data_IF_252185655991
#
_entry.id   IF_252185655991
#
_cell.length_a   1.000
_cell.length_b   1.000
_cell.length_c   1.000
_cell.angle_alpha   90.00
_cell.angle_beta   90.00
_cell.angle_gamma   90.00
#
_symmetry.space_group_name_H-M   'P 1'
#
loop_
_entity.id
_entity.type
_entity.pdbx_description
1 polymer ?
#
# COMPACT_ATOMS: atom_id res chain seq x y z
N UNK A 1 3.83 16.16 -30.43
CA UNK A 1 3.31 15.69 -28.96
C UNK A 1 2.14 16.18 -28.79
N UNK A 2 1.12 15.08 -28.47
CA UNK A 2 -0.68 15.69 -28.62
C UNK A 2 -0.59 15.85 -27.24
N UNK A 3 -2.12 16.84 -26.99
CA UNK A 3 -2.14 17.15 -25.27
C UNK A 3 -2.14 15.97 -24.70
N UNK A 4 -2.02 15.63 -23.20
CA UNK A 4 -2.53 14.81 -22.28
C UNK A 4 -3.95 14.50 -22.25
N UNK A 5 -3.67 13.15 -22.26
CA UNK A 5 -5.73 12.61 -21.50
C UNK A 5 -5.99 13.53 -20.34
N UNK A 6 -7.24 13.95 -20.86
CA UNK A 6 -7.73 14.38 -19.19
C UNK A 6 -8.27 13.54 -18.27
N UNK A 7 -7.47 12.80 -17.45
CA UNK A 7 -7.31 11.27 -17.02
C UNK A 7 -6.82 11.51 -15.32
N UNK A 8 -6.73 11.21 -14.55
CA UNK A 8 -6.10 11.15 -13.17
C UNK A 8 -5.91 9.48 -12.84
N UNK A 9 -4.94 8.82 -12.88
CA UNK A 9 -4.67 7.28 -12.20
C UNK A 9 -4.35 7.64 -11.08
N UNK A 10 -5.09 7.04 -10.27
CA UNK A 10 -4.52 6.42 -8.91
C UNK A 10 -3.87 5.29 -8.48
N UNK A 11 -2.90 5.37 -8.00
CA UNK A 11 -2.09 3.56 -7.74
C UNK A 11 -2.09 3.70 -6.13
N UNK A 12 -3.19 3.40 -5.31
CA UNK A 12 -2.80 3.33 -4.04
C UNK A 12 -2.35 1.69 -3.33
N UNK A 13 -1.44 1.19 -4.03
CA UNK A 13 -1.26 -0.58 -3.35
C UNK A 13 0.02 -0.96 -3.94
N UNK A 14 0.83 0.32 -5.11
CA UNK A 14 2.12 0.31 -6.15
C UNK A 14 2.95 -0.14 -4.83
N UNK A 15 3.11 0.72 -3.39
CA UNK A 15 3.99 1.01 -2.41
C UNK A 15 4.79 -0.15 -2.08
N UNK A 16 6.23 -0.11 -1.87
CA UNK A 16 6.69 -1.37 -1.33
C UNK A 16 7.49 -1.02 0.14
N UNK A 17 7.27 0.28 0.33
CA UNK A 17 8.45 1.21 1.70
C UNK A 17 7.60 1.07 3.07
N UNK A 18 8.47 0.66 3.70
CA UNK A 18 7.89 0.43 5.46
C UNK A 18 8.06 1.82 5.53
N UNK A 19 7.88 3.02 6.26
CA UNK A 19 8.40 3.74 6.96
C UNK A 19 9.24 3.73 8.44
N UNK A 20 10.34 4.65 8.04
CA UNK A 20 11.28 4.46 9.12
C UNK A 20 10.79 4.52 10.81
N UNK A 21 9.46 4.98 11.11
CA UNK A 21 8.81 5.29 12.15
C UNK A 21 8.26 4.03 13.04
N UNK A 22 7.95 3.20 11.75
CA UNK A 22 7.55 1.71 12.24
C UNK A 22 8.24 0.52 11.73
N UNK A 23 9.53 0.88 11.53
CA UNK A 23 10.54 -0.41 11.37
C UNK A 23 11.19 -1.26 12.29
N UNK A 24 10.61 -0.84 13.58
CA UNK A 24 11.37 -1.88 15.05
C UNK A 24 10.24 -2.29 15.38
N UNK A 25 9.07 -2.18 14.81
CA UNK A 25 7.90 -2.95 15.08
C UNK A 25 7.06 -3.99 14.02
N UNK A 26 7.86 -4.15 13.14
CA UNK A 26 7.12 -4.73 11.80
C UNK A 26 7.88 -5.94 11.69
N UNK A 27 7.11 -6.90 11.12
CA UNK A 27 7.26 -8.51 11.40
C UNK A 27 7.08 -8.92 9.92
N UNK A 28 6.98 -7.95 8.70
CA UNK A 28 6.88 -8.36 7.67
C UNK A 28 8.04 -8.32 6.89
N UNK A 29 8.61 -9.12 5.64
CA UNK A 29 9.71 -9.22 4.93
C UNK A 29 9.31 -8.51 3.45
N UNK A 30 10.44 -7.77 2.67
CA UNK A 30 9.91 -7.36 1.44
C UNK A 30 9.23 -8.67 0.59
N UNK A 31 9.56 -9.44 0.79
CA UNK A 31 8.82 -10.47 0.34
C UNK A 31 7.13 -10.53 0.52
N UNK A 32 6.92 -10.58 1.36
CA UNK A 32 5.36 -10.24 2.37
C UNK A 32 4.50 -9.02 1.77
N UNK A 33 5.44 -8.25 1.33
CA UNK A 33 5.12 -6.97 0.84
C UNK A 33 4.73 -7.12 -0.17
N UNK A 34 5.55 -8.34 -1.27
CA UNK A 34 5.28 -7.86 -2.58
C UNK A 34 4.19 -8.95 -3.12
N UNK A 35 3.94 -10.16 -2.01
CA UNK A 35 2.34 -10.73 -2.93
C UNK A 35 1.32 -10.04 -1.71
N UNK A 36 1.61 -9.33 -0.56
CA UNK A 36 0.23 -8.70 -0.41
C UNK A 36 -0.15 -7.17 -1.01
N UNK A 37 0.75 -6.80 -1.52
CA UNK A 37 0.63 -5.34 -2.72
C UNK A 37 0.07 -5.43 -3.88
N UNK A 38 -0.06 -4.69 -4.58
CA UNK A 38 -0.74 -4.69 -5.81
C UNK A 38 0.99 -4.11 -6.86
N UNK A 39 1.69 -5.47 -6.81
CA UNK A 39 2.84 -4.98 -7.33
C UNK A 39 3.15 -5.05 -8.96
N UNK A 40 3.99 -4.04 -8.96
CA UNK A 40 4.30 -3.37 -10.29
C UNK A 40 3.62 -2.99 -10.98
N UNK A 41 2.37 -2.30 -10.43
CA UNK A 41 1.13 -1.21 -10.63
C UNK A 41 1.69 -0.07 -11.01
N UNK A 42 2.80 0.26 -10.25
CA UNK A 42 3.67 1.52 -11.54
C UNK A 42 4.08 2.09 -12.25
N UNK A 43 4.63 0.50 -12.50
CA UNK A 43 5.23 0.30 -13.91
C UNK A 43 4.50 0.04 -14.96
N UNK A 44 3.21 -0.78 -14.71
CA UNK A 44 2.34 -0.86 -15.63
C UNK A 44 1.43 -0.24 -16.04
N UNK A 45 0.91 0.86 -14.58
CA UNK A 45 -0.31 2.60 -14.84
C UNK A 45 0.76 3.76 -14.28
N UNK A 46 1.77 3.91 -14.96
CA UNK A 46 2.69 4.75 -14.71
C UNK A 46 2.90 5.68 -16.07
N UNK A 47 1.30 6.10 -16.50
CA UNK A 47 1.49 6.49 -17.64
C UNK A 47 2.42 7.71 -18.03
N UNK A 48 3.04 8.18 -16.98
CA UNK A 48 3.67 9.98 -16.97
C UNK A 48 2.99 10.71 -17.32
N UNK A 49 3.89 11.27 -18.65
CA UNK A 49 2.98 12.46 -19.31
C UNK A 49 2.23 12.26 -20.75
N UNK A 50 1.71 11.37 -20.44
CA UNK A 50 0.22 10.67 -21.38
C UNK A 50 -1.04 10.70 -20.64
N UNK A 51 -1.16 11.10 -19.17
CA UNK A 51 -2.21 11.38 -18.21
C UNK A 51 -1.96 13.05 -17.81
N UNK A 52 -2.95 13.52 -17.61
CA UNK A 52 -3.20 14.61 -16.53
C UNK A 52 -2.54 14.79 -14.94
N UNK A 53 -2.53 13.29 -15.14
CA UNK A 53 -1.51 13.20 -13.29
C UNK A 53 -1.85 11.69 -13.01
N UNK A 54 -0.91 11.35 -12.26
CA UNK A 54 -0.31 10.23 -11.06
C UNK A 54 -0.20 10.28 -10.63
N UNK A 55 -1.40 9.57 -9.27
CA UNK A 55 -1.03 9.81 -8.12
C UNK A 55 -0.84 8.41 -7.25
N UNK A 56 0.51 7.82 -6.36
CA UNK A 56 0.49 7.38 -5.95
C UNK A 56 1.23 7.05 -4.56
N UNK A 57 1.12 6.21 -3.89
CA UNK A 57 1.64 5.80 -2.25
C UNK A 57 3.00 5.31 -2.36
N UNK A 58 4.23 5.51 -1.55
CA UNK A 58 5.45 4.91 -1.65
C UNK A 58 5.29 3.98 -0.92
N UNK A 59 4.19 3.82 0.34
CA UNK A 59 4.27 2.86 1.52
C UNK A 59 3.16 1.65 1.18
N UNK A 60 3.54 0.78 1.30
CA UNK A 60 3.47 -0.75 1.37
C UNK A 60 1.98 -0.59 1.91
N UNK A 61 0.98 -1.45 1.55
CA UNK A 61 -0.55 -1.07 1.82
C UNK A 61 -0.51 -1.96 3.34
N UNK A 62 -0.06 -3.08 3.09
CA UNK A 62 0.20 -3.91 4.82
C UNK A 62 0.29 -2.95 6.04
N UNK A 63 1.48 -1.79 5.57
CA UNK A 63 1.23 -0.29 6.84
C UNK A 63 0.19 0.20 6.71
N UNK A 64 -0.46 0.58 5.75
CA UNK A 64 -1.66 1.99 5.75
C UNK A 64 -1.85 1.71 4.39
N UNK A 65 -3.72 1.23 4.24
CA UNK A 65 -3.97 1.05 3.32
C UNK A 65 -4.86 2.41 2.96
N UNK A 66 -4.48 3.10 1.94
CA UNK A 66 -5.42 4.57 1.62
C UNK A 66 -6.48 4.56 1.05
N UNK A 67 -6.89 3.25 0.74
CA UNK A 67 -8.01 2.85 -0.13
C UNK A 67 -8.71 1.95 0.63
N UNK A 68 -9.20 2.53 2.65
CA UNK A 68 -9.89 2.37 3.29
C UNK A 68 -10.31 3.46 3.95
N UNK A 69 -11.53 2.92 4.79
CA UNK A 69 -12.05 3.71 5.34
C UNK A 69 -11.13 4.06 6.46
N UNK A 70 -11.61 4.99 7.24
CA UNK A 70 -10.64 5.69 8.27
C UNK A 70 -11.34 4.68 9.48
N UNK A 71 -12.51 4.55 9.64
CA UNK A 71 -13.03 3.85 10.72
C UNK A 71 -12.69 2.02 10.65
N UNK A 72 -12.73 1.66 8.98
CA UNK A 72 -12.14 0.13 8.98
C UNK A 72 -10.91 -0.31 9.75
N UNK A 73 -11.07 -0.55 10.96
CA UNK A 73 -9.93 -0.88 11.79
C UNK A 73 -10.17 -2.19 12.41
N UNK A 74 -8.90 -3.22 12.94
CA UNK A 74 -9.27 -4.28 14.02
C UNK A 74 -9.29 -3.48 14.97
N UNK A 75 -10.15 -4.52 15.73
CA UNK A 75 -10.69 -6.04 15.62
C UNK A 75 -11.53 -6.19 14.83
N UNK A 76 -12.32 -5.56 13.95
CA UNK A 76 -14.10 -5.72 13.88
C UNK A 76 -12.98 -6.62 12.34
N UNK A 77 -12.07 -5.57 11.50
CA UNK A 77 -11.49 -5.89 10.68
C UNK A 77 -9.92 -5.72 10.37
N UNK A 78 -9.19 -7.05 10.41
CA UNK A 78 -7.66 -7.25 10.39
C UNK A 78 -6.94 -6.85 9.46
N UNK A 79 -8.02 -6.36 8.27
CA UNK A 79 -7.25 -5.94 6.85
C UNK A 79 -7.91 -4.35 6.43
N UNK A 80 -7.90 -3.98 7.30
CA UNK A 80 -8.48 -2.33 7.77
C UNK A 80 -7.80 -1.65 7.47
N UNK A 81 -7.66 -0.36 7.56
CA UNK A 81 -6.61 1.39 7.24
C UNK A 81 -5.28 0.94 7.70
N UNK A 82 -5.29 0.39 9.17
CA UNK A 82 -4.26 -0.73 9.90
C UNK A 82 -4.28 -1.74 9.77
N UNK A 83 -3.61 -2.48 8.55
CA UNK A 83 -3.70 -3.95 8.45
C UNK A 83 -2.89 -4.32 9.69
N UNK A 84 -3.32 -5.61 10.27
CA UNK A 84 -2.76 -6.62 11.44
C UNK A 84 -2.13 -7.75 10.83
N UNK A 85 -2.94 -8.33 9.98
CA UNK A 85 -2.45 -9.40 9.24
C UNK A 85 -2.37 -9.49 7.65
N UNK A 86 -1.18 -10.03 6.97
CA UNK A 86 -1.18 -10.00 5.30
C UNK A 86 -2.43 -10.97 5.00
N UNK A 87 -2.53 -10.61 3.66
CA UNK A 87 -3.36 -11.53 3.14
C UNK A 87 -3.05 -13.50 3.35
N UNK A 88 -2.29 -13.99 3.10
CA UNK A 88 -1.36 -15.19 3.42
C UNK A 88 -1.14 -15.47 5.30
N UNK A 89 -1.43 -14.76 5.92
CA UNK A 89 -1.90 -14.98 7.31
C UNK A 89 -0.63 -15.08 8.37
N UNK A 90 0.81 -14.04 7.89
CA UNK A 90 1.87 -13.45 8.44
C UNK A 90 1.37 -12.20 9.00
N UNK A 91 1.37 -12.05 10.55
CA UNK A 91 1.63 -11.00 11.57
C UNK A 91 2.03 -9.75 10.87
N UNK A 92 1.69 -8.41 10.53
CA UNK A 92 2.23 -7.21 10.38
C UNK A 92 3.21 -6.87 11.53
N UNK A 93 2.92 -6.68 12.54
CA UNK A 93 3.30 -6.45 13.27
C UNK A 93 3.76 -7.16 14.58
N UNK A 94 5.02 -6.74 15.59
CA UNK A 94 5.57 -8.00 16.44
C UNK A 94 4.78 -8.13 17.45
N UNK A 95 4.58 -9.09 17.50
CA UNK A 95 3.81 -9.87 18.99
C UNK A 95 4.03 -7.93 20.31
N UNK A 96 2.75 -7.60 20.98
CA UNK A 96 2.76 -6.69 22.34
C UNK A 96 2.75 -5.50 21.57
N UNK A 97 3.16 -5.17 20.40
CA UNK A 97 3.06 -3.82 19.79
C UNK A 97 1.74 -3.77 18.81
N UNK A 98 0.54 -4.05 19.01
CA UNK A 98 -0.41 -4.00 18.61
C UNK A 98 -1.70 -5.07 18.95
#
# INVERSE_FOLDING_TARGET
MGAAYPLLVSIPHGGDTIPPEVTDIVNITGRDIFYDGDALTREIYGFGTRVDAVIETPIARAIVDVNRAYGDRAPANPDGVVKTVTTDGTPVYREETF
#
